data_IF_286590290393
#
_entry.id   IF_286590290393
#
_cell.length_a   1.000
_cell.length_b   1.000
_cell.length_c   1.000
_cell.angle_alpha   90.00
_cell.angle_beta   90.00
_cell.angle_gamma   90.00
#
_symmetry.space_group_name_H-M   'P 1'
#
loop_
_entity.id
_entity.type
_entity.pdbx_description
1 polymer ?
#
# COMPACT_ATOMS: atom_id res chain seq x y z
N UNK A 1 10.01 -2.01 3.46
CA UNK A 1 8.93 -1.46 4.59
C UNK A 1 8.80 0.04 3.83
N UNK A 2 8.05 0.19 3.01
CA UNK A 2 7.98 1.95 2.59
C UNK A 2 6.83 2.66 3.67
N UNK A 3 6.41 3.78 3.30
CA UNK A 3 5.35 4.84 4.35
C UNK A 3 5.06 5.86 3.41
N UNK A 4 4.05 5.48 2.80
CA UNK A 4 3.40 6.95 1.54
C UNK A 4 2.38 7.65 2.31
N UNK A 5 2.51 9.21 2.60
CA UNK A 5 0.99 9.97 3.23
C UNK A 5 0.31 10.46 1.72
N UNK A 6 -0.61 10.18 1.25
CA UNK A 6 -1.27 10.91 0.47
C UNK A 6 -2.41 11.76 1.40
N UNK A 7 -1.31 12.94 1.35
CA UNK A 7 -2.04 14.57 1.70
C UNK A 7 -2.86 15.14 1.22
N UNK A 8 -2.84 14.52 -0.24
CA UNK A 8 -3.61 15.40 -1.35
C UNK A 8 -5.35 15.27 -1.77
N UNK A 9 -5.52 14.08 -1.26
CA UNK A 9 -7.24 14.23 -1.73
C UNK A 9 -8.30 12.97 -0.43
N UNK A 10 -7.40 12.42 0.61
CA UNK A 10 -8.46 11.99 1.23
C UNK A 10 -8.49 11.82 2.86
N UNK A 11 -6.61 12.34 3.08
CA UNK A 11 -6.48 12.32 4.40
C UNK A 11 -5.90 10.88 5.18
N UNK A 12 -5.45 10.38 4.13
CA UNK A 12 -5.44 8.26 4.08
C UNK A 12 -3.75 8.61 4.34
N UNK A 13 -3.30 7.55 5.30
CA UNK A 13 -2.40 6.97 4.82
C UNK A 13 -1.70 5.55 4.46
N UNK A 14 -1.11 5.18 3.51
CA UNK A 14 -1.26 4.13 2.86
C UNK A 14 0.42 3.80 3.46
N UNK A 15 0.30 2.49 4.07
CA UNK A 15 1.92 1.52 4.23
C UNK A 15 1.87 0.02 3.97
N UNK A 16 3.28 0.29 2.72
CA UNK A 16 3.09 -0.89 2.71
C UNK A 16 4.29 -1.77 3.64
N UNK A 17 3.55 -3.23 3.88
CA UNK A 17 4.07 -3.89 4.92
C UNK A 17 4.31 -5.20 4.20
N UNK A 18 5.83 -4.74 3.83
CA UNK A 18 7.00 -5.99 3.10
C UNK A 18 6.96 -7.45 3.56
N UNK A 19 6.48 -7.91 5.11
CA UNK A 19 6.54 -9.16 5.75
C UNK A 19 5.08 -9.63 5.93
N UNK A 20 4.42 -9.31 5.59
CA UNK A 20 3.18 -9.57 5.48
C UNK A 20 2.04 -9.05 4.13
N UNK A 21 2.95 -9.27 3.23
CA UNK A 21 2.23 -9.13 1.62
C UNK A 21 1.42 -8.08 1.31
N UNK A 22 0.97 -7.22 1.93
CA UNK A 22 -0.21 -5.89 2.25
C UNK A 22 0.16 -4.94 1.96
N UNK A 23 -0.84 -4.34 1.85
CA UNK A 23 -1.16 -2.46 2.46
C UNK A 23 -2.26 -2.18 2.75
N UNK A 24 -1.58 -1.68 4.16
CA UNK A 24 -2.74 -0.88 5.34
C UNK A 24 -2.96 0.83 5.09
N UNK A 25 -4.43 0.59 5.15
CA UNK A 25 -4.71 2.14 5.24
C UNK A 25 -5.53 2.90 6.51
N UNK A 26 -4.89 3.94 6.76
CA UNK A 26 -4.94 4.62 8.05
C UNK A 26 -5.60 6.25 7.89
N UNK A 27 -6.60 6.49 8.42
CA UNK A 27 -6.62 7.76 8.34
C UNK A 27 -5.38 8.48 9.10
N UNK A 28 -4.81 9.94 9.05
CA UNK A 28 -4.33 10.80 9.06
C UNK A 28 -3.69 10.91 10.66
N UNK A 29 -4.79 10.52 11.78
CA UNK A 29 -4.58 10.49 13.30
C UNK A 29 -4.45 9.08 13.42
N UNK A 30 -4.20 8.40 12.33
CA UNK A 30 -3.61 6.64 12.76
C UNK A 30 -4.85 5.63 12.93
N UNK A 31 -6.10 6.22 12.73
CA UNK A 31 -7.03 4.94 12.53
C UNK A 31 -7.30 4.38 11.63
N UNK A 32 -6.93 2.88 12.13
CA UNK A 32 -6.66 1.75 10.99
C UNK A 32 -8.39 1.58 10.16
N UNK A 33 -8.70 1.71 8.59
CA UNK A 33 -9.62 1.66 7.90
C UNK A 33 -9.90 0.11 7.03
N UNK A 34 -8.92 0.15 6.66
CA UNK A 34 -8.68 -1.75 5.77
C UNK A 34 -7.52 -1.93 5.14
N UNK A 35 -7.47 -2.82 4.55
CA UNK A 35 -5.93 -3.21 4.88
C UNK A 35 -6.50 -4.20 3.06
N UNK A 36 -5.45 -4.40 1.82
CA UNK A 36 -5.63 -5.52 1.05
C UNK A 36 -4.69 -5.96 0.46
N UNK A 37 -4.60 -6.99 -0.01
CA UNK A 37 -3.21 -8.00 -0.44
C UNK A 37 -3.26 -9.08 0.59
N UNK A 38 -2.81 -9.95 0.09
CA UNK A 38 -1.64 -11.22 0.31
C UNK A 38 -0.89 -11.71 -0.64
N UNK A 39 -0.18 -12.51 0.20
CA UNK A 39 0.98 -13.21 -0.60
C UNK A 39 0.74 -13.84 -1.85
N UNK A 40 1.09 -13.68 -2.77
CA UNK A 40 1.05 -14.45 -4.50
C UNK A 40 1.61 -13.60 -5.25
N UNK A 41 1.02 -14.51 -6.58
CA UNK A 41 0.90 -13.97 -7.78
C UNK A 41 -0.54 -13.11 -8.65
N UNK A 42 -1.48 -13.66 -7.73
CA UNK A 42 -3.08 -13.21 -8.15
C UNK A 42 -3.53 -11.81 -8.48
N UNK A 43 -3.92 -11.33 -8.95
CA UNK A 43 -4.49 -9.72 -9.01
C UNK A 43 -4.72 -9.34 -7.50
N UNK A 44 -4.46 -8.31 -7.21
CA UNK A 44 -4.17 -8.06 -5.90
C UNK A 44 -3.40 -8.72 -4.47
N UNK A 45 -2.54 -9.44 -4.97
CA UNK A 45 -1.79 -10.21 -4.24
C UNK A 45 -0.22 -9.66 -4.26
N UNK A 46 0.57 -9.98 -3.79
CA UNK A 46 1.83 -8.98 -3.38
C UNK A 46 3.10 -10.18 -3.09
N UNK A 47 4.33 -9.69 -3.73
CA UNK A 47 5.20 -10.88 -2.83
C UNK A 47 6.33 -10.37 -1.27
N UNK A 48 6.30 -8.80 -2.05
CA UNK A 48 7.28 -7.86 -1.27
C UNK A 48 6.62 -6.29 -1.46
N UNK A 49 5.42 -5.79 -0.93
CA UNK A 49 5.57 -4.76 -1.97
C UNK A 49 6.04 -3.59 -0.63
N UNK A 50 6.83 -2.83 -1.40
CA UNK A 50 8.42 -1.67 -1.57
C UNK A 50 7.65 -0.30 -1.06
N UNK A 51 7.59 0.06 -2.70
CA UNK A 51 7.38 1.49 -2.99
C UNK A 51 6.14 1.77 -3.42
N UNK A 52 5.34 2.55 -2.93
CA UNK A 52 3.81 3.24 -3.07
C UNK A 52 3.83 4.63 -3.50
N UNK A 53 3.04 5.09 -4.48
CA UNK A 53 2.66 6.12 -4.30
C UNK A 53 1.42 6.53 -5.11
N UNK A 54 1.09 7.89 -5.00
CA UNK A 54 -0.09 8.00 -5.43
C UNK A 54 0.40 8.72 -6.63
N UNK A 55 -1.06 9.00 -7.84
CA UNK A 55 -0.59 9.55 -9.13
C UNK A 55 -1.45 10.81 -8.98
N UNK A 56 -1.44 11.51 -9.97
CA UNK A 56 -2.05 13.10 -9.93
C UNK A 56 -3.53 12.61 -10.13
N UNK A 57 -4.27 11.84 -10.74
CA UNK A 57 -5.86 11.34 -10.29
C UNK A 57 -5.79 10.91 -9.28
N UNK A 58 -5.00 10.17 -8.26
CA UNK A 58 -5.49 9.50 -7.11
C UNK A 58 -5.31 7.81 -6.94
N UNK A 59 -4.53 7.49 -7.87
CA UNK A 59 -4.82 5.71 -8.01
C UNK A 59 -3.29 5.67 -7.08
N UNK A 60 -3.34 4.49 -6.72
CA UNK A 60 -2.23 3.74 -5.85
C UNK A 60 -1.67 3.11 -6.28
N UNK A 61 -0.24 3.50 -7.02
CA UNK A 61 0.86 2.86 -7.84
C UNK A 61 1.30 1.90 -6.73
N UNK A 62 2.07 0.51 -6.86
CA UNK A 62 2.38 -0.41 -5.76
C UNK A 62 3.38 -0.83 -6.59
N UNK A 63 4.71 -0.83 -5.89
CA UNK A 63 5.83 -1.48 -6.70
C UNK A 63 6.20 -2.93 -5.81
N UNK A 64 6.20 -3.85 -6.66
CA UNK A 64 6.17 -5.50 -5.97
C UNK A 64 7.49 -5.86 -6.35
N UNK A 65 8.25 -6.24 -5.30
CA UNK A 65 9.98 -6.95 -5.66
C UNK A 65 9.43 -8.08 -5.59
N UNK A 66 8.63 -8.77 -7.03
CA UNK A 66 8.23 -10.47 -7.10
C UNK A 66 9.56 -10.43 -7.59
N UNK A 67 10.20 -11.65 -6.36
CA UNK A 67 11.09 -12.36 -6.62
C UNK A 67 10.50 -13.77 -7.40
N UNK A 68 10.73 -14.38 -8.41
CA UNK A 68 10.28 -15.52 -8.91
C UNK A 68 10.93 -16.48 -8.33
#
# INVERSE_FOLDING_TARGET
>A
MGITIDTVATDLVSVSEWGNARISVFTSDGVFIRRFGEEGSNIGHFYAPYGIAFDKDGFLCICDYGSS
#
